data_IF_781565398313
#
_entry.id   IF_781565398313
#
_cell.length_a   1.000
_cell.length_b   1.000
_cell.length_c   1.000
_cell.angle_alpha   90.00
_cell.angle_beta   90.00
_cell.angle_gamma   90.00
#
_symmetry.space_group_name_H-M   'P 1'
#
loop_
_entity.id
_entity.type
_entity.pdbx_description
1 polymer ?
#
# COMPACT_ATOMS: atom_id res chain seq x y z
N UNK A 1 -16.07 -11.22 -13.64
CA UNK A 1 -16.03 -9.44 -13.33
C UNK A 1 -15.25 -9.00 -14.28
N UNK A 2 -16.08 -7.73 -14.61
CA UNK A 2 -15.97 -6.95 -15.70
C UNK A 2 -15.09 -5.71 -14.88
N UNK A 3 -13.93 -5.15 -14.52
CA UNK A 3 -13.34 -3.98 -14.06
C UNK A 3 -13.81 -3.03 -14.67
N UNK A 4 -14.67 -1.18 -14.17
CA UNK A 4 -14.43 -0.19 -15.37
C UNK A 4 -13.69 1.03 -13.72
N UNK A 5 -13.55 1.65 -14.73
CA UNK A 5 -12.55 2.82 -13.99
C UNK A 5 -13.41 4.24 -14.75
N UNK A 6 -14.34 5.20 -14.08
CA UNK A 6 -14.58 6.24 -14.43
C UNK A 6 -14.65 7.41 -13.15
N UNK A 7 -15.25 8.44 -13.77
CA UNK A 7 -15.15 9.93 -12.53
C UNK A 7 -13.38 9.83 -12.59
N UNK A 8 -12.74 9.85 -13.15
CA UNK A 8 -11.35 10.26 -13.15
C UNK A 8 -10.95 11.68 -12.89
N UNK A 9 -10.10 11.69 -12.15
CA UNK A 9 -10.28 13.56 -11.52
C UNK A 9 -8.18 13.84 -11.18
N UNK A 10 -7.65 13.76 -11.90
CA UNK A 10 -6.23 13.65 -11.84
C UNK A 10 -5.79 15.60 -11.11
N UNK A 11 -5.36 15.69 -9.70
CA UNK A 11 -5.02 17.02 -9.28
C UNK A 11 -4.13 17.26 -8.61
N UNK A 12 -2.77 17.50 -8.98
CA UNK A 12 -1.69 17.38 -8.21
C UNK A 12 -1.08 16.31 -8.41
N UNK A 13 -0.76 15.88 -6.95
CA UNK A 13 -0.46 14.69 -6.29
C UNK A 13 -1.59 13.46 -5.81
N UNK A 14 -2.50 13.69 -6.53
CA UNK A 14 -3.97 13.11 -5.87
C UNK A 14 -4.94 12.90 -7.34
N UNK A 15 -4.93 11.33 -7.35
CA UNK A 15 -5.88 10.75 -8.13
C UNK A 15 -6.81 10.39 -7.15
N UNK A 16 -8.37 10.81 -7.96
CA UNK A 16 -9.41 10.45 -7.61
C UNK A 16 -10.29 9.77 -8.80
N UNK A 17 -10.86 8.38 -8.54
CA UNK A 17 -11.73 7.70 -9.67
C UNK A 17 -12.65 6.82 -8.85
N UNK A 18 -13.87 6.59 -9.79
CA UNK A 18 -14.73 5.46 -9.05
C UNK A 18 -14.29 3.80 -9.82
N UNK A 19 -14.13 2.91 -9.17
CA UNK A 19 -13.99 1.24 -9.40
C UNK A 19 -15.25 0.49 -9.34
N UNK A 20 -15.90 -0.07 -10.50
CA UNK A 20 -16.74 -0.43 -10.45
C UNK A 20 -16.63 -1.90 -11.05
N UNK A 21 -17.29 -2.34 -10.48
CA UNK A 21 -17.58 -4.50 -11.28
C UNK A 21 -16.99 -5.04 -11.12
N UNK A 22 -15.84 -5.23 -9.34
CA UNK A 22 -15.31 -5.58 -8.86
C UNK A 22 -15.80 -6.38 -7.35
N UNK A 23 -15.17 -7.30 -6.95
CA UNK A 23 -15.82 -7.48 -5.37
C UNK A 23 -14.82 -6.61 -4.61
N UNK A 24 -15.32 -6.19 -3.75
CA UNK A 24 -14.92 -5.44 -2.55
C UNK A 24 -13.90 -5.95 -1.64
N UNK A 25 -12.79 -7.54 -1.69
CA UNK A 25 -12.18 -8.37 -1.59
C UNK A 25 -11.18 -7.71 -2.73
N UNK A 26 -11.07 -7.64 -3.83
CA UNK A 26 -10.66 -6.94 -5.02
C UNK A 26 -9.74 -5.96 -4.83
N UNK A 27 -10.85 -4.81 -4.56
CA UNK A 27 -10.86 -3.50 -4.63
C UNK A 27 -9.66 -3.20 -3.37
N UNK A 28 -9.91 -4.23 -1.99
CA UNK A 28 -9.19 -4.04 -0.75
C UNK A 28 -7.64 -4.64 -0.99
N UNK A 29 -7.84 -5.67 -1.63
CA UNK A 29 -6.17 -5.85 -2.11
C UNK A 29 -5.30 -5.15 -2.73
N UNK A 30 -5.65 -4.44 -3.99
CA UNK A 30 -5.57 -3.11 -4.61
C UNK A 30 -4.95 -2.31 -3.46
N UNK A 31 -5.79 -1.86 -2.68
CA UNK A 31 -5.97 -0.98 -1.81
C UNK A 31 -4.31 -1.31 -0.87
N UNK A 32 -4.92 -2.36 0.05
CA UNK A 32 -3.53 -3.33 0.96
C UNK A 32 -2.15 -3.21 0.02
N UNK A 33 -1.60 -3.92 -1.30
CA UNK A 33 -1.06 -3.61 -2.15
C UNK A 33 -0.22 -2.34 -2.39
N UNK A 34 -1.09 -1.35 -2.73
CA UNK A 34 -0.70 0.02 -2.71
C UNK A 34 -0.07 0.71 -1.05
N UNK A 35 -0.69 0.49 -0.45
CA UNK A 35 0.34 0.74 0.91
C UNK A 35 1.35 -0.06 1.36
N UNK A 36 1.58 -0.98 1.01
CA UNK A 36 2.65 -2.13 2.16
C UNK A 36 3.84 -2.75 1.09
N UNK A 37 3.18 -3.16 -0.05
CA UNK A 37 4.16 -3.87 -1.08
C UNK A 37 4.91 -3.77 -2.00
N UNK A 38 4.62 -1.76 -2.53
CA UNK A 38 5.28 -1.56 -3.57
C UNK A 38 6.47 -1.53 -3.24
N UNK A 39 7.84 -1.62 -4.07
CA UNK A 39 9.37 -1.10 -3.33
C UNK A 39 9.66 -0.01 -3.69
N UNK A 40 10.67 0.68 -3.00
CA UNK A 40 10.91 1.76 -3.23
C UNK A 40 13.13 1.62 -2.70
N UNK A 41 13.61 2.42 -3.29
CA UNK A 41 15.03 2.73 -2.70
C UNK A 41 14.68 3.39 -1.07
N UNK A 42 15.38 2.75 0.24
CA UNK A 42 15.49 3.39 1.14
C UNK A 42 16.91 3.39 1.94
N UNK A 43 16.92 3.79 3.25
CA UNK A 43 17.75 4.29 3.62
C UNK A 43 17.33 3.27 5.31
N UNK A 44 17.85 2.22 5.08
CA UNK A 44 17.63 1.30 6.24
C UNK A 44 18.37 1.64 7.59
N UNK A 45 17.79 1.96 8.52
CA UNK A 45 18.78 2.48 9.23
C UNK A 45 18.73 2.00 11.16
N UNK A 46 17.48 1.22 10.88
CA UNK A 46 17.05 0.18 11.82
C UNK A 46 16.65 -0.85 11.27
N UNK A 47 16.24 -2.11 11.68
CA UNK A 47 17.04 -2.26 13.50
C UNK A 47 18.77 -2.45 13.34
N UNK A 48 19.21 -2.75 14.22
CA UNK A 48 20.87 -2.52 14.64
C UNK A 48 21.62 -3.43 13.48
N UNK A 49 20.73 -4.54 12.92
CA UNK A 49 21.46 -6.04 12.64
C UNK A 49 20.98 -5.18 11.13
N UNK A 50 20.40 -5.01 10.68
CA UNK A 50 20.40 -4.22 8.89
C UNK A 50 20.58 -2.53 8.57
N UNK A 51 21.19 -1.91 9.71
CA UNK A 51 21.55 -0.66 9.88
C UNK A 51 22.54 -0.13 9.26
N UNK A 52 22.37 0.35 7.71
CA UNK A 52 23.23 0.52 7.05
C UNK A 52 24.25 2.09 7.09
N UNK A 53 23.65 2.97 8.18
CA UNK A 53 23.89 4.24 8.19
C UNK A 53 25.27 4.09 9.19
N UNK A 54 26.26 4.96 9.37
CA UNK A 54 27.46 5.02 9.88
C UNK A 54 27.18 6.40 10.03
N UNK A 55 27.13 6.92 11.21
CA UNK A 55 27.94 8.46 11.81
C UNK A 55 29.69 8.32 12.65
N UNK A 56 30.62 9.24 12.00
CA UNK A 56 31.57 9.29 12.38
C UNK A 56 31.65 10.59 13.12
N UNK A 57 30.66 11.44 13.20
CA UNK A 57 30.81 12.83 14.11
C UNK A 57 29.38 13.52 13.80
N UNK A 58 28.95 13.61 15.51
CA UNK A 58 27.95 14.00 15.63
C UNK A 58 28.09 15.18 17.05
N UNK A 59 28.01 16.75 16.50
CA UNK A 59 28.47 17.52 17.93
C UNK A 59 26.83 18.24 17.70
N UNK A 60 26.07 17.77 17.03
CA UNK A 60 25.24 18.48 17.34
C UNK A 60 23.78 18.24 18.24
N UNK A 61 22.49 18.85 18.65
CA UNK A 61 21.92 18.62 19.49
C UNK A 61 20.84 17.48 19.54
N UNK A 62 21.05 16.78 18.12
CA UNK A 62 19.75 15.35 18.18
C UNK A 62 21.12 14.46 17.97
N UNK A 63 20.85 13.21 18.85
CA UNK A 63 21.07 12.14 19.05
C UNK A 63 21.47 11.35 17.63
N UNK A 64 22.14 10.49 17.79
CA UNK A 64 22.40 9.51 16.62
C UNK A 64 20.75 9.09 16.20
N UNK A 65 20.20 8.40 16.88
CA UNK A 65 19.12 7.62 16.36
C UNK A 65 18.07 8.41 16.36
N UNK A 66 17.42 9.50 16.17
CA UNK A 66 16.85 10.66 15.84
C UNK A 66 17.24 10.98 14.43
N UNK A 67 18.88 11.21 14.62
CA UNK A 67 19.47 10.96 12.65
C UNK A 67 18.72 9.95 11.59
N UNK A 68 19.40 8.96 12.11
CA UNK A 68 19.10 7.65 11.41
C UNK A 68 17.60 7.75 11.08
N UNK A 69 16.56 7.90 11.94
CA UNK A 69 15.06 7.92 11.95
C UNK A 69 14.63 8.57 10.87
N UNK A 70 15.39 9.79 10.78
CA UNK A 70 15.13 11.30 10.24
C UNK A 70 15.78 10.85 8.57
N UNK A 71 16.86 10.11 8.78
CA UNK A 71 17.26 9.85 7.67
C UNK A 71 16.33 8.51 7.04
N UNK A 72 15.84 7.96 7.76
CA UNK A 72 15.01 6.30 6.95
C UNK A 72 13.61 7.33 6.67
N UNK A 73 13.27 8.57 6.64
CA UNK A 73 12.06 8.78 6.51
C UNK A 73 12.29 9.86 5.69
N UNK A 74 13.23 10.06 4.70
CA UNK A 74 13.53 10.45 3.36
C UNK A 74 13.23 9.99 1.92
N UNK A 75 12.14 10.36 1.48
CA UNK A 75 11.82 10.02 -0.01
C UNK A 75 13.15 9.65 -0.85
N UNK A 76 13.01 8.79 -1.32
CA UNK A 76 14.26 8.79 -2.45
C UNK A 76 13.55 8.91 -4.01
N UNK A 77 14.02 9.27 -4.53
CA UNK A 77 13.03 9.61 -5.95
C UNK A 77 14.31 8.92 -7.07
N UNK A 78 14.36 7.33 -6.79
CA UNK A 78 14.58 6.76 -7.75
C UNK A 78 13.83 5.51 -8.52
N UNK A 79 13.37 5.75 -9.54
CA UNK A 79 12.50 4.85 -10.30
C UNK A 79 12.58 3.57 -10.86
N UNK A 80 13.85 3.43 -11.41
CA UNK A 80 14.61 2.16 -11.47
C UNK A 80 15.20 1.21 -10.57
N UNK A 81 14.78 0.51 -10.18
CA UNK A 81 15.05 -0.37 -9.03
C UNK A 81 16.40 -1.32 -8.93
N UNK A 82 15.82 -1.52 -10.59
CA UNK A 82 17.34 -2.45 -11.13
C UNK A 82 19.16 -1.81 -10.85
N UNK A 83 19.17 -0.45 -11.01
CA UNK A 83 20.34 -0.12 -10.99
C UNK A 83 21.30 -0.71 -9.55
N UNK A 84 21.93 -1.04 -9.78
CA UNK A 84 23.00 -1.33 -9.21
C UNK A 84 23.09 -0.24 -7.64
N UNK A 85 22.11 -0.41 -6.73
CA UNK A 85 22.16 0.90 -5.78
C UNK A 85 23.48 0.45 -4.76
N UNK A 86 23.79 -0.33 -4.83
CA UNK A 86 25.24 -0.59 -3.70
C UNK A 86 26.38 -0.26 -4.21
N UNK A 87 26.19 0.68 -5.20
CA UNK A 87 27.37 0.68 -5.91
C UNK A 87 27.67 2.21 -5.55
N UNK A 88 26.31 2.85 -5.07
CA UNK A 88 26.11 4.32 -4.60
C UNK A 88 26.10 4.21 -2.95
N UNK A 89 26.63 5.55 -2.20
CA UNK A 89 26.65 5.89 -0.68
C UNK A 89 26.49 6.98 -0.95
N UNK A 90 25.36 7.52 -0.32
CA UNK A 90 25.18 8.89 0.54
C UNK A 90 26.23 9.02 1.73
N UNK A 91 26.92 10.25 1.32
CA UNK A 91 27.72 11.02 2.36
C UNK A 91 27.04 12.86 2.93
N UNK A 92 26.86 13.34 4.26
CA UNK A 92 26.42 14.12 4.28
C UNK A 92 27.72 14.74 5.43
N UNK A 93 28.06 15.29 4.81
CA UNK A 93 29.18 16.12 5.48
C UNK A 93 29.29 17.60 5.50
N UNK A 94 29.30 18.15 6.88
CA UNK A 94 28.54 19.54 7.12
C UNK A 94 29.37 20.28 7.90
N UNK A 95 29.89 21.17 8.16
CA UNK A 95 30.60 21.82 9.61
C UNK A 95 30.38 23.21 9.55
N UNK A 96 29.68 23.88 10.58
CA UNK A 96 28.97 25.23 10.46
C UNK A 96 30.03 26.14 10.90
N UNK A 97 30.79 26.88 9.92
CA UNK A 97 31.78 27.46 10.25
C UNK A 97 31.61 28.98 10.23
N UNK A 98 29.85 29.14 10.19
CA UNK A 98 29.74 30.73 10.36
C UNK A 98 29.15 31.15 11.89
N UNK A 99 28.57 32.59 11.66
CA UNK A 99 28.26 33.21 12.82
C UNK A 99 26.60 33.18 13.15
N UNK A 100 25.68 32.45 12.03
CA UNK A 100 24.56 31.96 12.50
C UNK A 100 24.28 30.44 12.31
N UNK A 101 22.93 29.67 12.69
CA UNK A 101 22.11 28.37 12.79
C UNK A 101 22.71 28.36 11.43
N UNK A 102 23.47 27.02 10.91
CA UNK A 102 23.13 26.30 9.60
C UNK A 102 22.01 25.10 9.67
N UNK A 103 21.14 25.28 8.81
CA UNK A 103 20.35 23.77 8.72
C UNK A 103 20.70 22.95 7.26
N UNK A 104 20.90 22.13 7.90
CA UNK A 104 21.71 21.09 6.58
C UNK A 104 20.16 20.91 6.41
N UNK A 105 19.89 20.56 5.00
CA UNK A 105 18.89 19.83 4.72
C UNK A 105 19.03 18.92 3.30
N UNK A 106 18.28 18.04 2.62
CA UNK A 106 18.38 17.11 1.43
C UNK A 106 19.31 17.73 0.41
N UNK A 107 19.75 18.99 0.20
CA UNK A 107 20.38 19.69 -0.59
C UNK A 107 21.60 19.18 -0.76
N UNK A 108 22.39 19.59 0.98
CA UNK A 108 23.60 19.27 1.16
C UNK A 108 24.08 17.61 0.99
N UNK A 109 23.05 16.99 0.26
CA UNK A 109 23.51 15.06 0.30
C UNK A 109 24.42 15.13 -0.55
N UNK A 110 25.62 14.16 -0.51
CA UNK A 110 25.96 13.66 -1.74
C UNK A 110 26.35 12.24 -2.10
N UNK A 111 26.18 11.63 -3.22
CA UNK A 111 26.23 10.17 -3.52
C UNK A 111 27.54 10.28 -4.53
N UNK A 112 28.41 9.60 -3.40
CA UNK A 112 29.70 8.95 -4.19
C UNK A 112 29.49 7.52 -4.83
N UNK A 113 29.94 7.58 -5.86
CA UNK A 113 30.02 6.29 -6.78
C UNK A 113 31.29 5.54 -5.88
N UNK A 114 30.84 4.19 -5.86
CA UNK A 114 32.07 3.42 -5.13
C UNK A 114 32.82 3.10 -6.07
N UNK A 115 32.53 2.16 -7.01
CA UNK A 115 33.46 2.21 -8.49
C UNK A 115 34.26 2.96 -8.69
N UNK A 116 33.77 4.67 -8.94
CA UNK A 116 34.91 5.41 -9.79
C UNK A 116 35.17 6.35 -8.85
N UNK A 117 34.99 6.47 -7.23
CA UNK A 117 35.62 7.18 -6.65
C UNK A 117 35.26 8.41 -6.54
N UNK A 118 34.11 8.79 -7.40
CA UNK A 118 33.41 10.08 -8.17
C UNK A 118 32.55 10.41 -7.10
N UNK A 119 31.57 11.88 -7.03
CA UNK A 119 30.69 11.91 -6.56
C UNK A 119 29.65 12.34 -7.79
N UNK A 120 28.79 12.01 -7.28
CA UNK A 120 27.54 11.96 -8.70
C UNK A 120 27.23 14.33 -8.96
N UNK A 121 26.64 14.43 -10.05
CA UNK A 121 26.57 15.78 -10.31
C UNK A 121 25.54 16.35 -9.37
N UNK A 122 25.51 17.76 -9.20
CA UNK A 122 24.64 18.20 -8.13
C UNK A 122 23.21 17.92 -8.89
N UNK A 123 23.38 18.28 -9.99
CA UNK A 123 21.36 17.92 -10.61
C UNK A 123 20.90 16.66 -10.71
N UNK A 124 22.05 15.26 -11.32
CA UNK A 124 21.85 14.24 -10.27
C UNK A 124 21.21 13.73 -8.65
N UNK A 125 21.72 14.15 -8.22
CA UNK A 125 21.44 14.16 -6.79
C UNK A 125 20.20 14.87 -6.96
N UNK A 126 19.66 16.47 -7.32
CA UNK A 126 18.62 16.96 -6.89
C UNK A 126 17.53 16.02 -7.46
N UNK A 127 17.76 15.21 -8.88
CA UNK A 127 16.57 14.22 -9.09
C UNK A 127 16.37 13.16 -8.13
N UNK A 128 17.23 12.99 -7.39
CA UNK A 128 16.95 11.84 -6.15
C UNK A 128 16.59 12.14 -5.17
N UNK A 129 16.87 13.58 -4.56
CA UNK A 129 16.57 14.08 -3.65
C UNK A 129 16.10 16.01 -3.79
N UNK A 130 14.96 16.19 -4.67
CA UNK A 130 14.23 17.27 -5.38
C UNK A 130 13.72 18.02 -4.11
N UNK A 131 13.65 20.09 -4.33
CA UNK A 131 12.66 20.61 -3.61
C UNK A 131 11.29 20.05 -3.70
N UNK A 132 10.22 20.85 -2.64
CA UNK A 132 9.32 20.79 -2.65
C UNK A 132 8.93 21.70 -3.66
N UNK A 133 8.18 20.92 -4.75
CA UNK A 133 7.33 21.71 -5.85
C UNK A 133 6.26 22.58 -5.40
N UNK A 134 5.48 22.70 -4.42
CA UNK A 134 5.19 23.69 -3.56
C UNK A 134 5.68 24.79 -3.18
N UNK A 135 6.91 24.47 -2.15
CA UNK A 135 7.83 25.57 -1.49
C UNK A 135 8.94 25.77 -1.77
N UNK A 136 9.74 25.43 -2.37
CA UNK A 136 10.48 25.13 -3.36
C UNK A 136 12.20 24.82 -2.17
N UNK A 137 11.43 24.54 -1.17
CA UNK A 137 12.72 24.04 0.02
C UNK A 137 12.85 22.52 -0.04
N UNK A 138 13.99 22.09 0.37
CA UNK A 138 14.48 21.24 0.63
C UNK A 138 13.90 20.48 2.38
N UNK A 139 14.61 19.13 2.35
CA UNK A 139 13.65 18.49 3.49
C UNK A 139 15.13 19.12 4.35
N UNK A 140 14.27 20.15 6.08
CA UNK A 140 15.39 19.88 6.92
C UNK A 140 16.04 18.81 7.62
N UNK A 141 17.17 18.38 7.69
CA UNK A 141 17.69 16.89 8.24
C UNK A 141 18.26 17.47 9.84
N UNK A 142 19.14 18.48 10.20
CA UNK A 142 19.88 18.98 11.17
C UNK A 142 20.24 20.08 11.47
N UNK A 143 19.95 20.71 12.65
CA UNK A 143 20.01 22.20 12.59
C UNK A 143 21.70 22.09 13.44
N UNK A 144 22.74 22.71 12.91
CA UNK A 144 24.17 22.84 13.34
C UNK A 144 24.18 24.66 14.14
N UNK A 145 25.09 24.73 15.19
CA UNK A 145 25.16 25.77 15.93
C UNK A 145 26.26 26.55 15.10
N UNK A 146 26.18 27.76 15.22
CA UNK A 146 27.33 28.62 14.84
C UNK A 146 28.78 27.97 15.47
N UNK A 147 30.13 28.99 15.34
CA UNK A 147 31.14 28.83 15.43
C UNK A 147 31.09 30.29 17.00
N UNK A 148 31.34 29.93 18.10
CA UNK A 148 31.45 30.84 18.72
C UNK A 148 32.78 31.70 18.87
N UNK A 149 34.15 30.93 18.89
CA UNK A 149 35.33 31.48 19.26
C UNK A 149 36.05 30.28 18.79
N UNK A 150 37.42 30.76 18.14
CA UNK A 150 38.40 29.48 17.89
C UNK A 150 38.71 28.40 18.72
N UNK A 151 38.14 28.36 19.88
CA UNK A 151 37.89 28.05 21.19
C UNK A 151 37.16 26.88 21.03
N UNK A 152 35.97 27.55 20.86
CA UNK A 152 34.75 26.54 20.56
C UNK A 152 34.17 26.66 18.83
N UNK A 153 34.49 25.62 18.50
CA UNK A 153 34.18 25.65 17.00
C UNK A 153 32.46 25.07 16.70
N UNK A 154 31.99 25.78 15.56
CA UNK A 154 30.76 25.21 15.45
C UNK A 154 30.24 23.29 15.49
N UNK A 155 29.39 23.62 15.28
CA UNK A 155 28.70 22.36 15.31
C UNK A 155 28.94 21.41 14.09
N UNK A 156 29.05 20.16 13.71
CA UNK A 156 29.19 19.46 12.51
C UNK A 156 28.63 18.06 12.55
N UNK A 157 28.19 17.43 11.52
CA UNK A 157 27.77 16.59 11.10
C UNK A 157 28.66 15.54 10.01
N UNK A 158 29.17 14.30 9.80
CA UNK A 158 29.18 13.30 9.10
C UNK A 158 28.97 12.22 9.39
N UNK A 159 27.97 11.78 8.02
CA UNK A 159 27.17 10.70 8.31
C UNK A 159 27.51 9.36 6.62
N UNK A 160 27.72 7.95 6.61
CA UNK A 160 27.18 7.54 5.07
C UNK A 160 26.40 6.55 5.29
N UNK A 161 25.28 6.58 4.39
CA UNK A 161 24.65 5.39 4.29
C UNK A 161 24.57 4.59 2.97
N UNK A 162 24.78 3.36 2.98
CA UNK A 162 24.41 2.46 1.63
C UNK A 162 22.69 2.42 1.86
N UNK A 163 22.23 2.76 0.11
CA UNK A 163 20.91 2.42 -0.39
C UNK A 163 20.05 0.96 0.03
N UNK A 164 19.34 0.86 0.05
CA UNK A 164 18.59 -0.70 -0.07
C UNK A 164 17.37 -0.01 -0.50
N UNK A 165 16.98 -1.42 -0.88
CA UNK A 165 15.26 -1.77 -1.51
C UNK A 165 14.43 -2.35 -0.41
N UNK A 166 13.64 -1.86 0.14
CA UNK A 166 12.28 -2.46 0.72
C UNK A 166 11.14 -2.04 0.27
N UNK A 167 9.74 -1.66 1.31
CA UNK A 167 8.37 -1.25 1.64
C UNK A 167 7.95 -0.80 3.10
N UNK A 168 6.65 -0.55 2.99
CA UNK A 168 5.81 -0.37 3.95
C UNK A 168 5.42 -1.55 4.79
N UNK A 169 5.47 -3.03 4.36
CA UNK A 169 5.28 -3.86 5.20
C UNK A 169 6.59 -4.34 6.00
N UNK A 170 8.02 -3.71 5.71
CA UNK A 170 9.50 -3.70 6.80
C UNK A 170 9.20 -2.18 7.57
N UNK A 171 8.64 -1.41 7.28
CA UNK A 171 8.89 -0.09 8.00
C UNK A 171 7.97 0.60 7.47
N UNK A 172 7.13 1.42 8.12
CA UNK A 172 6.23 2.42 8.01
C UNK A 172 7.35 3.85 7.19
N UNK A 173 8.11 3.67 7.39
CA UNK A 173 9.28 4.96 7.16
C UNK A 173 8.95 4.96 5.25
N UNK A 174 8.64 3.10 4.57
CA UNK A 174 9.59 2.96 3.08
C UNK A 174 7.87 3.23 2.21
N UNK A 175 7.21 3.77 2.67
CA UNK A 175 5.65 4.39 1.83
C UNK A 175 6.04 4.78 0.73
N UNK A 176 5.24 4.48 -0.09
CA UNK A 176 5.07 5.19 -1.48
C UNK A 176 3.83 6.13 -1.58
N UNK A 177 3.17 6.18 -0.83
CA UNK A 177 1.69 7.15 -1.33
C UNK A 177 1.63 7.51 0.60
N UNK A 178 1.06 8.72 -0.09
CA UNK A 178 0.76 9.89 1.21
C UNK A 178 -0.56 9.53 1.81
N UNK A 179 -1.45 8.85 0.92
CA UNK A 179 -2.86 8.16 0.96
C UNK A 179 -3.52 7.60 -0.20
N UNK A 180 -4.22 5.95 0.49
CA UNK A 180 -4.46 5.64 -0.68
C UNK A 180 -6.04 4.80 0.07
N UNK A 181 -7.12 5.11 -0.07
CA UNK A 181 -8.55 4.99 0.87
C UNK A 181 -9.33 4.88 -0.36
N UNK A 182 -10.43 4.08 0.23
CA UNK A 182 -11.46 3.58 -0.70
C UNK A 182 -12.90 3.54 0.05
N UNK A 183 -13.91 4.16 -0.78
CA UNK A 183 -15.27 4.29 0.34
C UNK A 183 -16.18 3.19 -1.10
N UNK A 184 -17.66 2.60 -0.55
CA UNK A 184 -18.40 2.65 -1.19
C UNK A 184 -19.62 3.46 -1.92
N UNK A 185 -19.36 3.70 -3.10
CA UNK A 185 -19.87 4.88 -4.16
C UNK A 185 -21.35 5.04 -3.77
N UNK A 186 -22.16 6.26 -3.20
CA UNK A 186 -23.41 5.95 -2.70
C UNK A 186 -24.32 6.49 -4.10
N UNK A 187 -25.52 5.52 -4.27
CA UNK A 187 -26.34 5.25 -5.17
C UNK A 187 -27.88 6.30 -4.04
N UNK A 188 -27.42 7.63 -5.01
CA UNK A 188 -28.05 9.05 -4.95
C UNK A 188 -29.44 8.93 -5.22
N UNK A 189 -29.85 8.34 -6.14
CA UNK A 189 -31.16 7.88 -6.61
C UNK A 189 -32.28 7.15 -5.81
N UNK A 190 -31.22 5.77 -5.13
CA UNK A 190 -32.44 4.95 -4.13
C UNK A 190 -31.74 6.54 -2.75
N UNK A 191 -31.30 6.71 -2.66
CA UNK A 191 -31.05 7.71 -1.69
C UNK A 191 -32.22 8.85 -1.33
N UNK A 192 -32.38 9.13 -2.37
CA UNK A 192 -33.79 10.29 -2.63
C UNK A 192 -34.98 9.46 -2.73
N UNK A 193 -35.03 8.02 -3.00
CA UNK A 193 -36.01 7.39 -2.73
C UNK A 193 -36.65 6.99 -1.49
N UNK A 194 -35.81 6.99 -0.80
CA UNK A 194 -35.56 6.33 0.53
C UNK A 194 -35.65 7.66 1.72
N UNK A 195 -35.35 8.62 1.29
CA UNK A 195 -35.78 10.21 1.98
C UNK A 195 -37.51 10.35 1.84
N UNK A 196 -37.50 10.01 0.79
CA UNK A 196 -39.32 10.54 0.35
C UNK A 196 -39.98 9.43 1.17
N UNK A 197 -39.70 8.16 1.10
CA UNK A 197 -40.50 7.75 2.02
C UNK A 197 -40.13 8.17 3.89
N UNK A 198 -39.15 8.31 3.52
CA UNK A 198 -38.95 8.83 5.67
C UNK A 198 -39.68 10.06 5.70
N UNK A 199 -39.69 10.96 4.63
CA UNK A 199 -40.24 12.09 4.90
C UNK A 199 -41.74 12.35 4.71
N UNK A 200 -42.21 10.95 4.24
CA UNK A 200 -43.69 10.87 4.27
C UNK A 200 -43.90 10.43 5.25
N UNK A 201 -43.45 9.39 5.79
CA UNK A 201 -43.24 9.00 7.24
C UNK A 201 -43.51 9.56 8.66
N UNK A 202 -42.73 11.00 7.96
CA UNK A 202 -42.45 11.86 9.36
C UNK A 202 -43.87 12.85 9.54
N UNK A 203 -43.85 13.23 8.52
CA UNK A 203 -45.51 13.65 7.67
C UNK A 203 -46.05 13.14 8.18
N UNK A 204 -46.51 11.71 8.55
CA UNK A 204 -48.05 11.22 8.88
C UNK A 204 -47.76 10.91 10.41
N UNK A 205 -46.30 11.16 10.73
CA UNK A 205 -46.26 11.06 12.37
C UNK A 205 -46.82 12.80 13.04
N UNK A 206 -47.19 13.51 12.08
CA UNK A 206 -46.95 14.77 13.03
C UNK A 206 -46.16 15.84 12.99
N UNK A 207 -44.47 15.48 12.49
CA UNK A 207 -43.49 16.25 12.25
C UNK A 207 -43.73 17.55 11.36
N UNK A 208 -43.34 18.83 11.76
CA UNK A 208 -43.63 20.18 11.44
C UNK A 208 -42.32 20.20 10.01
N UNK A 209 -42.64 20.98 9.12
CA UNK A 209 -41.49 21.01 7.99
C UNK A 209 -40.20 21.25 8.82
N UNK A 210 -39.62 22.31 9.77
CA UNK A 210 -38.44 22.42 10.13
C UNK A 210 -37.63 21.00 10.83
N UNK A 211 -38.89 20.68 11.40
CA UNK A 211 -38.16 18.76 11.94
C UNK A 211 -37.79 17.81 10.89
N UNK A 212 -39.00 18.06 10.14
CA UNK A 212 -38.57 17.17 8.88
C UNK A 212 -37.06 17.40 7.99
N UNK A 213 -36.90 18.97 7.98
CA UNK A 213 -35.71 19.05 7.95
C UNK A 213 -34.28 18.53 8.32
N UNK A 214 -34.62 18.87 9.36
CA UNK A 214 -33.73 18.28 10.41
C UNK A 214 -32.95 16.71 10.26
N UNK A 215 -34.44 15.86 10.56
CA UNK A 215 -34.33 14.81 10.50
C UNK A 215 -34.06 14.13 8.75
N UNK A 216 -34.64 14.90 8.33
CA UNK A 216 -33.76 14.45 6.44
C UNK A 216 -32.08 14.80 6.47
N UNK A 217 -31.68 16.12 7.14
CA UNK A 217 -30.05 15.60 7.44
C UNK A 217 -29.58 15.08 8.27
N UNK A 218 -30.09 14.72 9.49
CA UNK A 218 -29.45 13.47 10.45
C UNK A 218 -29.38 12.50 9.68
N UNK A 219 -30.65 11.83 9.19
CA UNK A 219 -30.57 10.70 8.27
C UNK A 219 -29.53 10.76 7.16
N UNK A 220 -29.65 11.79 6.26
CA UNK A 220 -28.32 11.97 4.82
C UNK A 220 -27.15 11.93 5.77
N UNK A 221 -26.66 12.40 6.83
CA UNK A 221 -25.16 12.07 7.32
C UNK A 221 -24.89 10.56 7.61
N UNK A 222 -25.72 9.68 8.38
CA UNK A 222 -25.65 8.41 8.56
C UNK A 222 -26.18 7.30 7.54
N UNK A 223 -27.34 7.60 7.95
CA UNK A 223 -28.44 5.99 7.34
C UNK A 223 -27.79 6.02 5.68
N UNK A 224 -28.15 7.02 5.30
CA UNK A 224 -28.26 7.06 3.76
C UNK A 224 -26.74 6.75 3.27
N UNK A 225 -25.94 6.82 3.46
CA UNK A 225 -24.56 6.46 3.31
C UNK A 225 -24.23 5.39 3.24
N UNK A 226 -25.18 4.39 3.70
CA UNK A 226 -25.15 2.37 4.01
C UNK A 226 -26.22 2.26 2.88
N UNK A 227 -26.24 3.09 1.44
CA UNK A 227 -27.32 2.83 0.64
C UNK A 227 -26.20 3.71 -0.52
N UNK A 228 -25.99 2.33 -0.98
CA UNK A 228 -24.84 2.29 -2.07
C UNK A 228 -24.55 1.86 -2.87
N UNK A 229 -24.06 1.81 -4.40
CA UNK A 229 -24.34 1.03 -5.65
C UNK A 229 -23.01 -0.15 -5.24
N UNK A 230 -24.06 -1.43 -5.89
CA UNK A 230 -23.19 -2.98 -5.44
C UNK A 230 -22.00 -2.67 -6.33
N UNK A 231 -20.50 -3.29 -5.98
CA UNK A 231 -19.56 -3.27 -6.39
C UNK A 231 -18.95 -2.04 -7.31
N UNK A 232 -19.27 -1.08 -6.45
CA UNK A 232 -18.57 0.68 -6.87
C UNK A 232 -17.78 0.71 -5.79
N UNK A 233 -16.39 1.57 -5.64
CA UNK A 233 -15.52 1.95 -4.88
C UNK A 233 -14.99 3.31 -5.85
N UNK A 234 -15.13 4.72 -4.67
CA UNK A 234 -14.75 5.37 -5.31
C UNK A 234 -13.49 5.86 -4.50
N UNK A 235 -12.56 6.08 -4.86
CA UNK A 235 -10.77 5.72 -4.75
C UNK A 235 -10.38 7.36 -4.57
N UNK A 236 -9.33 7.27 -3.56
CA UNK A 236 -8.51 8.22 -3.28
C UNK A 236 -6.31 8.03 -4.03
N UNK A 237 -5.93 8.29 -4.61
CA UNK A 237 -5.02 7.75 -4.40
C UNK A 237 -3.67 9.40 -4.16
N UNK A 238 -2.77 9.04 -3.27
CA UNK A 238 -2.10 10.28 -3.03
C UNK A 238 -0.50 9.81 -3.20
N UNK A 239 0.18 10.07 -4.25
CA UNK A 239 1.89 9.91 -4.42
C UNK A 239 2.50 10.59 -3.22
N UNK A 240 3.74 9.85 -2.86
CA UNK A 240 4.78 11.08 -2.52
C UNK A 240 5.46 11.86 -3.70
N UNK A 241 5.51 11.22 -4.63
CA UNK A 241 6.37 11.92 -5.46
C UNK A 241 7.51 11.05 -6.17
N UNK A 242 7.59 9.80 -5.52
CA UNK A 242 8.60 9.17 -6.16
C UNK A 242 7.57 8.22 -7.56
N UNK A 243 6.98 7.88 -7.62
CA UNK A 243 5.85 6.92 -9.07
C UNK A 243 4.93 8.25 -8.93
N UNK A 244 4.21 8.15 -10.42
CA UNK A 244 3.07 8.53 -10.58
C UNK A 244 2.41 7.82 -9.64
N UNK A 245 0.85 8.66 -9.80
CA UNK A 245 -0.50 7.48 -9.24
C UNK A 245 -0.91 6.42 -10.13
N UNK A 246 -0.90 6.84 -11.26
CA UNK A 246 -0.99 5.56 -12.30
C UNK A 246 0.44 4.46 -12.15
N UNK A 247 1.67 4.75 -12.10
CA UNK A 247 2.21 3.75 -11.90
C UNK A 247 2.14 3.21 -10.63
N UNK A 248 1.92 3.76 -9.64
CA UNK A 248 1.45 3.39 -7.96
C UNK A 248 0.48 2.36 -8.43
N UNK A 249 -1.02 2.16 -9.06
CA UNK A 249 -1.94 1.45 -9.11
C UNK A 249 -1.74 -0.10 -10.41
N UNK A 250 -0.97 0.80 -11.31
CA UNK A 250 0.12 -0.46 -12.01
C UNK A 250 0.87 -1.25 -11.76
N UNK A 251 1.79 -0.93 -10.80
CA UNK A 251 2.89 -1.91 -9.39
C UNK A 251 2.16 -2.19 -8.91
N UNK A 252 1.34 -1.83 -8.17
CA UNK A 252 0.50 -2.49 -7.60
C UNK A 252 -0.31 -4.06 -8.06
N UNK A 253 -0.96 -4.05 -9.41
CA UNK A 253 -1.22 -4.79 -10.45
C UNK A 253 -0.30 -6.11 -10.53
N UNK A 254 0.23 -5.61 -10.62
CA UNK A 254 1.70 -6.64 -11.19
C UNK A 254 2.36 -7.23 -9.51
N UNK A 255 2.32 -6.70 -8.33
CA UNK A 255 2.34 -7.43 -7.67
C UNK A 255 1.75 -8.21 -6.95
N UNK A 256 0.33 -8.41 -7.08
CA UNK A 256 -0.53 -9.09 -7.20
C UNK A 256 -0.78 -10.31 -8.26
N UNK A 257 -0.72 -9.86 -9.25
CA UNK A 257 -0.57 -10.80 -10.79
C UNK A 257 0.82 -12.04 -10.36
N UNK A 258 1.89 -11.22 -10.10
CA UNK A 258 3.24 -12.09 -9.19
C UNK A 258 2.65 -12.89 -8.46
N UNK A 259 2.04 -12.39 -7.30
CA UNK A 259 1.64 -13.70 -6.31
C UNK A 259 0.74 -14.69 -6.73
N UNK A 260 -0.42 -14.41 -7.60
CA UNK A 260 -0.98 -15.41 -8.10
C UNK A 260 -0.59 -16.15 -8.35
N UNK A 261 0.69 -16.10 -9.63
CA UNK A 261 1.21 -16.58 -10.43
C UNK A 261 2.39 -17.13 -9.81
N UNK A 262 2.71 -16.96 -8.92
CA UNK A 262 3.44 -17.93 -7.88
C UNK A 262 2.92 -19.04 -7.01
N UNK A 263 1.60 -18.82 -6.63
CA UNK A 263 0.83 -19.87 -6.32
C UNK A 263 0.52 -21.15 -7.10
N UNK A 264 0.03 -20.42 -8.32
CA UNK A 264 -0.42 -21.55 -9.19
C UNK A 264 0.57 -22.42 -9.83
N UNK A 265 1.98 -21.99 -9.44
CA UNK A 265 3.78 -22.52 -9.98
C UNK A 265 3.79 -23.63 -8.89
N UNK A 266 3.36 -23.30 -7.53
CA UNK A 266 3.50 -24.31 -6.97
C UNK A 266 2.06 -25.43 -7.09
N UNK A 267 1.07 -24.98 -7.67
CA UNK A 267 0.07 -25.92 -7.99
C UNK A 267 0.76 -26.84 -8.84
N UNK A 268 1.37 -26.65 -9.86
CA UNK A 268 1.97 -27.34 -11.23
C UNK A 268 3.39 -27.81 -10.67
N UNK A 269 4.50 -27.70 -9.58
CA UNK A 269 5.25 -28.26 -9.27
C UNK A 269 4.48 -29.46 -7.32
N UNK A 270 3.07 -29.53 -7.79
CA UNK A 270 2.73 -30.41 -6.83
C UNK A 270 2.88 -29.99 -5.06
N UNK A 271 3.40 -28.82 -4.83
CA UNK A 271 4.29 -28.01 -3.75
C UNK A 271 2.61 -27.27 -2.89
N UNK A 272 1.74 -26.53 -3.46
CA UNK A 272 0.60 -26.49 -2.99
C UNK A 272 -0.08 -27.42 -1.70
N UNK A 273 -0.19 -27.23 -0.25
CA UNK A 273 -0.27 -28.44 0.79
C UNK A 273 -1.93 -28.23 1.16
N UNK A 274 -2.73 -29.10 0.59
CA UNK A 274 -4.21 -29.45 0.80
C UNK A 274 -4.28 -30.78 2.02
N UNK A 275 -4.70 -30.39 2.62
CA UNK A 275 -4.78 -31.46 3.73
C UNK A 275 -6.76 -31.84 4.39
N UNK A 276 -6.91 -32.74 4.69
CA UNK A 276 -8.10 -33.38 5.10
C UNK A 276 -8.87 -32.47 6.71
N UNK A 277 -9.35 -31.43 6.63
CA UNK A 277 -10.06 -30.41 7.89
C UNK A 277 -10.30 -31.08 9.00
N UNK A 278 -9.40 -30.60 10.10
CA UNK A 278 -10.11 -31.59 11.34
C UNK A 278 -10.75 -30.68 11.65
N UNK A 279 -12.84 -31.24 11.30
CA UNK A 279 -13.46 -30.94 11.41
C UNK A 279 -15.16 -31.97 11.64
N UNK A 280 -15.95 -31.69 12.21
CA UNK A 280 -17.19 -33.23 12.11
C UNK A 280 -17.66 -32.42 10.37
N UNK A 281 -17.55 -31.69 9.67
CA UNK A 281 -18.06 -31.35 7.76
C UNK A 281 -17.64 -32.77 7.28
N UNK A 282 -18.25 -33.84 6.59
CA UNK A 282 -17.75 -34.59 5.31
C UNK A 282 -17.02 -33.46 4.20
N UNK A 283 -15.93 -34.33 2.99
CA UNK A 283 -15.34 -33.62 2.09
C UNK A 283 -14.63 -32.49 2.55
N UNK A 284 -14.52 -32.19 3.89
CA UNK A 284 -13.74 -30.53 3.63
C UNK A 284 -12.01 -30.74 4.18
N UNK A 285 -11.92 -29.92 3.42
CA UNK A 285 -10.15 -29.59 2.93
C UNK A 285 -10.25 -28.06 3.58
N UNK A 286 -8.32 -27.82 3.98
CA UNK A 286 -7.60 -26.67 4.56
C UNK A 286 -6.95 -26.59 3.46
N UNK A 287 -6.55 -25.64 2.78
CA UNK A 287 -5.65 -25.22 1.62
C UNK A 287 -5.01 -24.07 2.30
N UNK A 288 -3.50 -24.62 2.45
CA UNK A 288 -2.71 -23.86 3.17
C UNK A 288 -1.92 -22.77 2.45
N UNK A 289 -2.12 -20.95 2.15
CA UNK A 289 -1.23 -19.97 1.07
C UNK A 289 -0.04 -19.76 2.01
N UNK A 290 0.60 -20.20 1.63
CA UNK A 290 2.23 -19.96 1.94
C UNK A 290 2.64 -18.60 1.88
N UNK A 291 3.15 -18.13 3.55
CA UNK A 291 3.58 -16.25 2.72
C UNK A 291 2.47 -15.65 2.57
N UNK A 292 1.18 -15.90 2.91
CA UNK A 292 -0.10 -15.16 1.97
C UNK A 292 -0.72 -15.26 3.68
N UNK A 293 -1.74 -13.93 3.03
CA UNK A 293 -2.66 -13.15 4.18
C UNK A 293 -3.66 -12.89 3.39
N UNK A 294 -4.77 -12.07 4.12
CA UNK A 294 -6.10 -11.97 3.84
C UNK A 294 -6.00 -11.16 2.15
N UNK A 295 -4.80 -10.24 1.78
CA UNK A 295 -4.95 -9.78 0.12
C UNK A 295 -5.30 -10.66 -0.51
N UNK A 296 -4.16 -12.17 -0.51
CA UNK A 296 -4.67 -13.06 -1.76
C UNK A 296 -5.39 -13.95 -1.41
N UNK A 297 -5.60 -14.64 0.04
CA UNK A 297 -6.34 -15.17 0.86
C UNK A 297 -7.92 -14.95 0.58
N UNK A 298 -8.27 -13.49 0.63
CA UNK A 298 -9.96 -13.22 0.32
C UNK A 298 -9.66 -13.20 -1.24
N UNK A 299 -8.90 -12.93 -1.93
CA UNK A 299 -8.84 -12.68 -3.00
C UNK A 299 -9.84 -14.41 -3.23
N UNK A 300 -8.77 -15.24 -3.45
CA UNK A 300 -8.70 -16.67 -3.93
C UNK A 300 -10.40 -17.27 -3.16
N UNK A 301 -10.44 -17.02 -2.28
CA UNK A 301 -11.86 -17.23 -1.57
C UNK A 301 -12.83 -16.79 -2.10
N UNK A 302 -12.75 -15.15 -2.57
CA UNK A 302 -14.30 -15.24 -3.10
C UNK A 302 -14.43 -16.12 -4.50
N UNK A 303 -13.58 -15.68 -5.24
CA UNK A 303 -13.99 -16.53 -6.23
C UNK A 303 -14.15 -18.15 -6.01
N UNK A 304 -13.54 -18.85 -5.38
CA UNK A 304 -14.20 -20.07 -4.95
C UNK A 304 -15.44 -20.16 -4.55
N UNK A 305 -15.76 -18.85 -3.28
CA UNK A 305 -17.04 -19.32 -3.27
C UNK A 305 -18.17 -18.28 -4.25
N UNK A 306 -17.89 -18.11 -5.07
CA UNK A 306 -18.66 -17.03 -6.17
C UNK A 306 -18.95 -18.14 -7.16
N UNK A 307 -18.15 -19.02 -7.74
CA UNK A 307 -18.00 -19.54 -8.83
C UNK A 307 -18.37 -21.22 -8.17
N UNK A 308 -18.12 -22.36 -7.51
CA UNK A 308 -18.27 -23.32 -6.67
C UNK A 308 -19.30 -23.27 -5.45
N UNK A 309 -19.65 -22.04 -4.56
CA UNK A 309 -20.60 -22.00 -3.67
C UNK A 309 -21.80 -21.58 -4.33
N UNK A 310 -22.26 -20.38 -4.74
CA UNK A 310 -23.00 -19.71 -5.63
C UNK A 310 -23.18 -20.23 -6.80
N UNK A 311 -22.60 -20.10 -7.43
CA UNK A 311 -22.66 -20.77 -9.01
C UNK A 311 -22.85 -22.10 -9.34
N UNK A 312 -21.90 -23.09 -9.00
CA UNK A 312 -22.20 -24.16 -9.08
C UNK A 312 -22.78 -25.49 -8.38
N UNK A 313 -22.39 -24.66 -7.12
CA UNK A 313 -23.09 -24.97 -6.12
C UNK A 313 -22.54 -26.92 -6.12
N UNK A 314 -21.07 -26.64 -5.91
CA UNK A 314 -20.36 -27.93 -5.52
C UNK A 314 -20.27 -27.75 -4.39
N UNK A 315 -19.34 -26.57 -3.28
CA UNK A 315 -19.49 -26.73 -2.35
C UNK A 315 -20.67 -26.13 -1.49
N UNK A 316 -20.70 -26.87 0.02
CA UNK A 316 -21.42 -26.55 0.85
C UNK A 316 -20.94 -25.58 2.13
N UNK A 317 -19.65 -25.19 1.95
CA UNK A 317 -18.79 -23.66 2.31
C UNK A 317 -17.51 -24.00 2.01
N UNK A 318 -17.32 -22.36 2.15
CA UNK A 318 -16.04 -22.09 1.46
C UNK A 318 -15.83 -20.49 2.42
N UNK A 319 -14.99 -20.76 3.15
CA UNK A 319 -14.03 -19.81 4.08
C UNK A 319 -12.85 -19.79 4.40
N UNK A 320 -12.36 -18.35 4.55
CA UNK A 320 -10.72 -17.84 4.86
C UNK A 320 -10.65 -17.71 6.30
N UNK A 321 -9.87 -18.64 6.31
CA UNK A 321 -8.97 -18.63 8.04
C UNK A 321 -7.71 -17.87 8.20
N UNK A 322 -7.50 -17.43 9.03
CA UNK A 322 -6.19 -17.21 9.43
C UNK A 322 -5.92 -17.15 11.41
N UNK A 323 -5.16 -18.12 11.58
CA UNK A 323 -5.72 -18.52 12.85
C UNK A 323 -4.78 -17.74 14.22
N UNK A 324 -3.72 -17.10 13.85
CA UNK A 324 -3.33 -15.61 14.62
C UNK A 324 -2.99 -14.51 13.85
N UNK A 325 -3.07 -13.60 13.98
CA UNK A 325 -2.26 -12.16 13.49
C UNK A 325 -0.83 -12.33 12.72
N UNK A 326 -0.19 -13.02 13.61
CA UNK A 326 1.10 -13.06 13.23
C UNK A 326 1.77 -14.56 12.82
N UNK A 327 0.67 -15.43 12.24
CA UNK A 327 1.18 -16.45 11.23
C UNK A 327 1.09 -15.84 9.75
N UNK A 328 2.36 -16.36 9.32
CA UNK A 328 2.30 -15.89 8.35
C UNK A 328 1.58 -16.50 6.77
N UNK A 329 0.68 -17.78 7.59
CA UNK A 329 0.48 -18.62 6.45
C UNK A 329 -1.28 -17.82 6.79
N UNK A 330 -2.18 -18.62 5.89
CA UNK A 330 -3.67 -18.11 5.75
C UNK A 330 -3.93 -19.75 5.65
N UNK A 331 -5.14 -19.90 5.29
CA UNK A 331 -5.81 -21.06 5.04
C UNK A 331 -7.94 -20.66 4.34
N UNK A 332 -7.65 -21.23 3.57
CA UNK A 332 -8.76 -21.25 2.36
C UNK A 332 -9.63 -22.94 2.76
N UNK A 333 -10.28 -23.00 3.88
CA UNK A 333 -11.23 -24.04 3.99
C UNK A 333 -12.26 -24.17 3.21
N UNK A 334 -12.59 -25.53 2.65
CA UNK A 334 -13.65 -25.44 1.58
C UNK A 334 -14.40 -27.12 1.66
N UNK A 335 -15.89 -27.26 1.77
CA UNK A 335 -16.19 -28.50 1.78
C UNK A 335 -17.18 -28.59 0.62
N UNK A 336 -16.76 -30.02 0.01
CA UNK A 336 -17.77 -30.62 -0.85
C UNK A 336 -19.00 -31.26 -0.49
N UNK A 337 -19.67 -31.06 -1.52
CA UNK A 337 -21.33 -32.06 -1.72
C UNK A 337 -20.70 -33.52 -1.33
N UNK A 338 -19.76 -33.59 -2.48
CA UNK A 338 -19.79 -35.17 -3.21
C UNK A 338 -18.26 -35.50 -3.05
N UNK A 339 -17.63 -36.28 -2.59
CA UNK A 339 -16.63 -36.72 -2.65
C UNK A 339 -15.52 -36.31 -3.67
N UNK A 340 -14.56 -35.82 -3.31
CA UNK A 340 -13.42 -34.92 -4.70
C UNK A 340 -12.22 -35.32 -3.95
N UNK A 341 -11.53 -35.56 -5.56
CA UNK A 341 -9.87 -35.51 -5.08
C UNK A 341 -9.13 -34.86 -4.93
N UNK A 342 -7.90 -34.56 -4.83
CA UNK A 342 -6.95 -33.55 -4.31
C UNK A 342 -6.86 -32.50 -5.95
N UNK A 343 -6.73 -33.39 -6.53
CA UNK A 343 -6.64 -32.92 -8.01
C UNK A 343 -7.60 -31.94 -8.60
N UNK A 344 -8.75 -32.31 -8.38
CA UNK A 344 -10.11 -31.64 -8.50
C UNK A 344 -9.88 -29.95 -7.76
N UNK A 345 -9.73 -30.16 -6.95
CA UNK A 345 -9.64 -28.93 -5.98
C UNK A 345 -8.48 -27.91 -6.25
N UNK A 346 -7.27 -28.39 -6.90
CA UNK A 346 -6.08 -28.14 -7.42
C UNK A 346 -6.49 -27.05 -9.02
N UNK A 347 -7.45 -28.07 -9.51
CA UNK A 347 -8.44 -27.37 -10.70
C UNK A 347 -9.22 -26.58 -10.65
N UNK A 348 -9.86 -26.23 -9.49
CA UNK A 348 -10.77 -25.20 -9.03
C UNK A 348 -10.32 -23.92 -8.52
N UNK A 349 -9.05 -24.17 -7.97
CA UNK A 349 -8.16 -23.19 -7.36
C UNK A 349 -7.13 -22.25 -8.72
N UNK A 350 -6.40 -23.51 -9.55
CA UNK A 350 -6.02 -22.57 -10.69
C UNK A 350 -6.97 -22.01 -11.66
N UNK A 351 -8.57 -22.20 -11.67
CA UNK A 351 -9.40 -21.44 -12.70
C UNK A 351 -9.33 -20.42 -11.50
N UNK A 352 -9.66 -20.12 -10.62
CA UNK A 352 -9.71 -18.75 -9.63
C UNK A 352 -8.66 -18.19 -9.72
N UNK A 353 -7.17 -18.17 -9.74
CA UNK A 353 -6.33 -17.66 -9.76
C UNK A 353 -6.25 -16.88 -11.36
N UNK A 354 -6.69 -17.57 -12.09
CA UNK A 354 -6.72 -17.00 -13.41
C UNK A 354 -7.51 -16.31 -13.53
N UNK A 355 -9.00 -16.35 -12.93
CA UNK A 355 -9.76 -15.35 -12.97
C UNK A 355 -9.64 -13.92 -12.42
N UNK A 356 -8.85 -14.19 -10.98
CA UNK A 356 -8.61 -13.16 -10.53
C UNK A 356 -7.11 -12.26 -11.50
N UNK A 357 -6.29 -12.99 -12.01
CA UNK A 357 -5.17 -12.40 -12.72
C UNK A 357 -5.72 -11.65 -13.80
N UNK A 358 -6.69 -12.18 -14.68
CA UNK A 358 -7.86 -11.26 -15.41
C UNK A 358 -8.19 -10.34 -14.88
N UNK A 359 -8.60 -10.06 -14.21
CA UNK A 359 -9.48 -8.84 -13.15
C UNK A 359 -8.40 -7.46 -12.69
N UNK A 360 -7.33 -8.39 -12.23
CA UNK A 360 -6.05 -7.26 -12.38
C UNK A 360 -5.45 -6.74 -13.20
N UNK A 361 -5.32 -8.18 -14.28
CA UNK A 361 -5.09 -7.48 -15.73
C UNK A 361 -5.66 -6.36 -16.46
N UNK A 362 -6.89 -6.53 -16.67
CA UNK A 362 -7.89 -5.48 -16.82
C UNK A 362 -7.78 -3.94 -16.23
N UNK A 363 -7.83 -4.11 -14.77
CA UNK A 363 -7.59 -2.90 -14.16
C UNK A 363 -6.68 -2.40 -14.12
N UNK A 364 -5.13 -2.79 -14.60
CA UNK A 364 -3.83 -2.54 -15.07
C UNK A 364 -3.94 -1.88 -16.36
N UNK A 365 -4.76 -2.21 -16.97
CA UNK A 365 -4.94 -1.49 -18.48
C UNK A 365 -6.13 -0.55 -18.90
N UNK A 366 -6.61 -0.27 -17.16
CA UNK A 366 -7.92 1.14 -17.75
C UNK A 366 -7.29 2.27 -17.04
N UNK A 367 -6.38 2.23 -16.09
CA UNK A 367 -5.33 3.44 -15.29
C UNK A 367 -4.73 4.25 -16.65
#
# INVERSE_FOLDING_TARGET
>A
MNPKIDNISDKGNTLQFTLSGVNVSLANALRRTILSDIPIAVFKTSPYEENKAIIYSNTSRLNNEILKQRLSCVPIHIRDLKIPLKNYLLEVKEENNTDTVMVVTTEHFKIKNLQTDSYLSENDVREIFPASDITGYFIDFVKLRPKISDELPGEKIHLTCEFGISNAKDDGTFNCVSTCAYGFTPDDIKIKEELGKKQQGWRDAGLNAEEIAFESKNWQLLDALRIVKKDSFDFTVETIGIYTNQEIIQKACDILIDKLNAIDMQIHRDELEIKPSDNTMENCFDIRLNNEDYTIGKTIEYFMYSDYFEGLKTLNFCGFKKFHPHDIDSIIRVAYIDPVEISMIKQNIAECLKNAIDVFTKIKKLV
#
